data_IF_378382320329
#
_entry.id   IF_378382320329
#
_cell.length_a   1.000
_cell.length_b   1.000
_cell.length_c   1.000
_cell.angle_alpha   90.00
_cell.angle_beta   90.00
_cell.angle_gamma   90.00
#
_symmetry.space_group_name_H-M   'P 1'
#
loop_
_entity.id
_entity.type
_entity.pdbx_description
1 polymer ?
#
# COMPACT_ATOMS: atom_id res chain seq x y z
N UNK A 1 10.49 29.85 10.52
CA UNK A 1 10.94 28.92 9.27
C UNK A 1 12.26 28.91 8.66
N UNK A 2 12.90 28.17 7.78
CA UNK A 2 13.73 28.09 7.12
C UNK A 2 13.42 27.49 5.57
N UNK A 3 13.05 28.10 4.41
CA UNK A 3 13.61 28.07 3.04
C UNK A 3 13.98 27.16 2.29
N UNK A 4 14.07 26.26 1.79
CA UNK A 4 14.97 25.47 0.93
C UNK A 4 14.71 25.31 -0.35
N UNK A 5 14.65 25.88 -1.57
CA UNK A 5 14.86 25.38 -3.03
C UNK A 5 15.21 24.38 -3.45
N UNK A 6 14.64 23.85 -4.25
CA UNK A 6 15.49 22.79 -5.19
C UNK A 6 15.44 22.89 -6.94
N UNK A 7 16.13 22.48 -7.35
CA UNK A 7 15.57 22.47 -9.62
C UNK A 7 15.37 21.23 -8.67
N UNK A 8 13.94 20.88 -9.56
CA UNK A 8 13.56 19.37 -10.11
C UNK A 8 13.54 19.29 -11.59
N UNK A 9 12.84 18.42 -12.08
CA UNK A 9 13.25 18.12 -13.77
C UNK A 9 11.75 18.24 -13.86
N UNK A 10 10.83 18.54 -14.40
CA UNK A 10 9.93 18.19 -14.97
C UNK A 10 8.79 17.30 -14.69
N UNK A 11 9.58 16.54 -15.39
CA UNK A 11 8.91 14.77 -14.98
C UNK A 11 8.58 14.64 -13.19
N UNK A 12 9.74 14.84 -12.33
CA UNK A 12 9.36 15.07 -11.57
C UNK A 12 8.49 15.83 -10.78
N UNK A 13 8.96 17.11 -11.02
CA UNK A 13 7.32 17.84 -10.52
C UNK A 13 6.04 17.19 -10.80
N UNK A 14 5.97 16.82 -12.23
CA UNK A 14 4.48 16.22 -12.56
C UNK A 14 4.30 15.18 -11.90
N UNK A 15 5.11 14.00 -11.64
CA UNK A 15 5.03 12.75 -10.54
C UNK A 15 4.69 13.10 -8.87
N UNK A 16 5.58 14.28 -8.18
CA UNK A 16 5.64 14.88 -7.00
C UNK A 16 3.81 15.52 -6.84
N UNK A 17 3.24 16.21 -8.11
CA UNK A 17 2.16 16.82 -7.98
C UNK A 17 0.72 15.52 -8.04
N UNK A 18 0.70 14.91 -9.07
CA UNK A 18 -0.12 13.42 -8.89
C UNK A 18 0.18 13.08 -7.43
N UNK A 19 0.98 12.77 -7.40
CA UNK A 19 1.07 11.73 -6.11
C UNK A 19 0.57 13.14 -4.20
N UNK A 20 0.68 14.16 -4.72
CA UNK A 20 0.26 15.39 -3.53
C UNK A 20 -2.04 15.27 -3.91
N UNK A 21 -1.67 15.32 -5.36
CA UNK A 21 -3.41 14.97 -5.01
C UNK A 21 -3.99 13.86 -4.52
N UNK A 22 -3.06 12.51 -5.00
CA UNK A 22 -3.71 11.03 -4.81
C UNK A 22 -3.73 11.35 -3.25
N UNK A 23 -2.88 11.71 -2.26
CA UNK A 23 -2.94 12.07 -0.91
C UNK A 23 -4.06 13.07 -0.24
N UNK A 24 -4.36 13.77 -1.18
CA UNK A 24 -5.39 15.54 -0.98
C UNK A 24 -4.98 16.23 -0.36
N UNK A 25 -3.44 16.46 -0.53
CA UNK A 25 -2.16 17.34 -0.06
C UNK A 25 -2.17 18.42 -1.10
N UNK A 26 -1.64 19.73 -0.82
CA UNK A 26 -0.88 20.80 -1.47
C UNK A 26 0.40 19.87 -1.47
N UNK A 27 1.26 20.73 -2.81
CA UNK A 27 2.73 19.70 -3.23
C UNK A 27 3.53 20.20 -1.89
N UNK A 28 3.70 21.21 -1.36
CA UNK A 28 4.09 22.01 -0.34
C UNK A 28 4.35 20.84 0.76
N UNK A 29 2.59 20.86 1.45
CA UNK A 29 2.51 19.67 2.26
C UNK A 29 2.88 18.62 2.32
N UNK A 30 2.65 18.03 1.25
CA UNK A 30 3.65 16.96 0.59
C UNK A 30 4.80 16.80 0.44
N UNK A 31 5.71 16.98 0.14
CA UNK A 31 7.14 17.85 -0.40
C UNK A 31 7.75 17.94 1.44
N UNK A 32 6.84 18.42 2.64
CA UNK A 32 7.40 18.58 3.56
C UNK A 32 7.32 17.54 4.39
N UNK A 33 5.97 16.96 4.18
CA UNK A 33 5.98 15.56 4.99
C UNK A 33 7.20 14.10 4.35
N UNK A 34 7.50 14.73 3.04
CA UNK A 34 8.24 13.23 2.38
C UNK A 34 9.59 13.72 2.48
N UNK A 35 10.04 15.07 3.67
CA UNK A 35 11.49 15.44 3.64
C UNK A 35 11.31 15.32 5.10
N UNK A 36 10.46 15.46 6.06
CA UNK A 36 10.65 14.71 7.66
C UNK A 36 10.58 13.49 7.65
N UNK A 37 10.20 12.63 7.19
CA UNK A 37 10.12 10.84 6.51
C UNK A 37 11.68 10.76 6.24
N UNK A 38 11.90 11.74 5.41
CA UNK A 38 13.67 11.13 4.91
C UNK A 38 14.31 10.94 6.27
N UNK A 39 13.73 11.96 7.14
CA UNK A 39 14.99 12.11 8.08
C UNK A 39 14.65 11.63 9.19
N UNK A 40 13.77 10.58 9.75
CA UNK A 40 12.95 10.00 10.91
C UNK A 40 13.72 8.32 10.97
N UNK A 41 14.13 8.71 11.92
CA UNK A 41 15.24 7.71 12.30
C UNK A 41 14.51 6.41 12.71
N UNK A 42 13.06 6.41 12.95
CA UNK A 42 12.15 5.11 13.35
C UNK A 42 12.26 4.18 11.87
N UNK A 43 12.74 4.44 11.05
CA UNK A 43 12.35 3.88 9.88
C UNK A 43 10.77 3.21 8.85
N UNK A 44 10.27 4.23 10.03
CA UNK A 44 8.78 4.13 9.89
C UNK A 44 8.41 4.52 7.95
N UNK A 45 8.75 4.12 7.16
CA UNK A 45 8.17 4.90 5.60
C UNK A 45 7.54 4.71 5.59
N UNK A 46 6.47 6.10 5.47
CA UNK A 46 5.19 6.61 5.39
C UNK A 46 4.75 6.87 3.93
N UNK A 47 4.56 5.87 3.14
CA UNK A 47 3.64 5.86 2.51
C UNK A 47 2.62 4.83 2.52
N UNK A 48 2.46 5.43 3.97
CA UNK A 48 1.53 4.19 5.06
C UNK A 48 0.16 4.30 4.73
N UNK A 49 -0.81 4.88 4.07
CA UNK A 49 -2.32 4.82 3.50
C UNK A 49 -2.32 3.15 2.98
N UNK A 50 -0.97 2.75 1.75
CA UNK A 50 -1.24 1.05 1.94
C UNK A 50 -0.82 0.48 2.74
N UNK A 51 0.10 0.46 3.74
CA UNK A 51 0.94 -0.22 4.46
C UNK A 51 -0.51 -0.57 5.59
N UNK A 52 -0.98 0.76 6.39
CA UNK A 52 -1.51 0.40 7.55
C UNK A 52 -3.24 -0.16 6.85
N UNK A 53 -3.32 -0.02 5.23
CA UNK A 53 -4.57 -0.50 4.53
C UNK A 53 -4.50 -2.27 4.19
N UNK A 54 -3.24 -2.61 3.96
CA UNK A 54 -3.12 -3.75 3.60
C UNK A 54 -2.84 -4.50 4.90
N UNK A 55 -1.77 -3.94 6.58
CA UNK A 55 -1.68 -4.50 7.98
C UNK A 55 -3.34 -4.85 8.16
N UNK A 56 -4.64 -3.97 8.05
CA UNK A 56 -5.92 -3.89 8.40
C UNK A 56 -6.44 -5.31 7.77
N UNK A 57 -6.08 -5.32 6.42
CA UNK A 57 -6.68 -6.24 5.37
C UNK A 57 -6.16 -7.94 5.37
N UNK A 58 -4.79 -7.94 6.27
CA UNK A 58 -4.22 -8.69 6.68
C UNK A 58 -5.28 -9.16 8.09
N UNK A 59 -5.26 -8.41 8.78
CA UNK A 59 -5.49 -8.88 9.97
C UNK A 59 -7.34 -8.96 10.08
N UNK A 60 -7.62 -8.83 9.10
CA UNK A 60 -9.53 -9.08 8.83
C UNK A 60 -9.55 -10.26 8.05
N UNK A 61 -8.39 -10.25 7.46
CA UNK A 61 -8.54 -11.32 6.77
C UNK A 61 -8.21 -13.02 7.15
N UNK A 62 -7.24 -12.75 7.93
CA UNK A 62 -6.70 -13.41 9.18
C UNK A 62 -7.62 -14.14 10.15
N UNK A 63 -8.46 -13.28 10.81
CA UNK A 63 -9.54 -13.52 11.34
C UNK A 63 -10.62 -14.57 10.76
N UNK A 64 -10.84 -13.90 9.43
CA UNK A 64 -11.82 -14.30 8.66
C UNK A 64 -11.77 -16.09 8.28
N UNK A 65 -10.62 -16.07 8.06
CA UNK A 65 -9.88 -17.51 7.83
C UNK A 65 -10.25 -18.45 8.58
N UNK A 66 -9.15 -17.84 10.18
CA UNK A 66 -9.78 -18.49 11.23
C UNK A 66 -11.27 -18.88 12.21
N UNK A 67 -12.12 -17.90 11.88
CA UNK A 67 -13.22 -18.45 11.80
C UNK A 67 -14.50 -19.23 11.12
N UNK A 68 -13.68 -18.80 9.50
CA UNK A 68 -14.58 -20.24 8.35
C UNK A 68 -13.97 -21.21 8.25
N UNK A 69 -12.80 -21.43 8.79
CA UNK A 69 -12.07 -22.64 8.60
C UNK A 69 -12.33 -23.67 9.61
N UNK A 70 -12.59 -22.74 11.11
CA UNK A 70 -12.85 -23.82 12.11
C UNK A 70 -15.00 -24.24 11.74
N UNK A 71 -15.30 -22.98 11.31
CA UNK A 71 -17.15 -23.48 10.92
C UNK A 71 -16.92 -24.70 9.67
N UNK A 72 -16.67 -24.38 8.64
CA UNK A 72 -16.31 -25.35 7.37
C UNK A 72 -15.04 -25.00 6.66
N UNK A 73 -14.20 -25.76 6.63
CA UNK A 73 -12.91 -25.75 5.90
C UNK A 73 -13.25 -26.11 4.59
N UNK A 74 -14.30 -27.22 3.90
CA UNK A 74 -14.39 -27.03 2.93
C UNK A 74 -14.69 -25.82 2.34
N UNK A 75 -15.36 -24.63 3.02
CA UNK A 75 -16.20 -23.40 2.38
C UNK A 75 -14.81 -22.84 2.10
N UNK A 76 -13.70 -23.06 3.10
CA UNK A 76 -12.51 -21.86 3.06
C UNK A 76 -11.73 -22.42 1.87
N UNK A 77 -11.55 -23.45 1.51
CA UNK A 77 -10.51 -23.92 0.81
C UNK A 77 -11.05 -23.80 -0.53
N UNK A 78 -12.26 -23.89 -1.04
CA UNK A 78 -13.02 -23.41 -2.16
C UNK A 78 -12.95 -21.91 -2.30
N UNK A 79 -13.21 -21.17 -1.16
CA UNK A 79 -12.96 -19.09 -1.08
C UNK A 79 -11.27 -19.46 -1.81
N UNK A 80 -10.80 -19.56 -1.17
CA UNK A 80 -9.03 -19.50 -0.99
C UNK A 80 -8.96 -19.70 -2.75
N UNK A 81 -9.46 -21.34 -3.35
CA UNK A 81 -9.01 -21.24 -4.49
C UNK A 81 -9.47 -20.29 -6.00
N UNK A 82 -10.55 -20.05 -5.25
CA UNK A 82 -11.16 -18.75 -6.24
C UNK A 82 -11.08 -17.13 -5.59
N UNK A 83 -10.39 -17.06 -4.96
CA UNK A 83 -9.63 -15.64 -4.71
C UNK A 83 -8.20 -15.89 -5.43
N UNK A 84 -7.34 -17.42 -5.58
CA UNK A 84 -5.97 -17.26 -6.32
C UNK A 84 -6.81 -16.76 -7.60
N UNK A 85 -7.75 -17.25 -8.41
CA UNK A 85 -8.04 -17.62 -9.54
C UNK A 85 -8.27 -15.59 -10.02
N UNK A 86 -9.11 -15.18 -9.04
CA UNK A 86 -8.92 -13.81 -9.30
C UNK A 86 -7.76 -12.80 -9.34
N UNK A 87 -7.11 -13.59 -8.73
CA UNK A 87 -5.78 -12.55 -8.73
C UNK A 87 -4.67 -12.46 -9.21
N UNK A 88 -4.97 -14.18 -9.50
CA UNK A 88 -4.07 -14.01 -10.81
C UNK A 88 -4.36 -13.42 -12.53
N UNK A 89 -5.75 -13.51 -12.88
CA UNK A 89 -6.32 -12.91 -13.44
C UNK A 89 -6.21 -11.56 -13.87
N UNK A 90 -6.11 -10.83 -13.06
CA UNK A 90 -5.59 -9.50 -12.42
C UNK A 90 -3.93 -9.28 -12.31
N UNK A 91 -3.26 -10.24 -12.18
CA UNK A 91 -1.92 -10.05 -12.21
C UNK A 91 -1.47 -9.77 -11.14
N UNK A 92 -2.27 -10.30 -9.52
CA UNK A 92 -1.61 -9.80 -8.38
C UNK A 92 -0.73 -10.75 -8.12
N UNK A 93 -0.78 -12.00 -7.96
CA UNK A 93 0.29 -13.09 -7.56
C UNK A 93 1.49 -12.80 -8.60
N UNK A 94 2.32 -12.99 -7.52
CA UNK A 94 3.85 -13.05 -7.64
C UNK A 94 3.98 -14.11 -8.65
N UNK A 95 5.21 -14.28 -9.45
CA UNK A 95 5.75 -15.50 -10.44
C UNK A 95 6.06 -16.46 -9.64
N UNK A 96 6.23 -16.54 -8.46
CA UNK A 96 6.52 -17.65 -7.68
C UNK A 96 5.40 -18.75 -7.47
N UNK A 97 4.15 -17.56 -7.52
CA UNK A 97 2.70 -18.68 -7.28
C UNK A 97 2.15 -19.01 -8.51
N UNK A 98 2.66 -18.83 -9.75
CA UNK A 98 2.39 -19.26 -11.00
C UNK A 98 2.81 -20.53 -11.75
N UNK A 99 3.77 -21.01 -10.88
CA UNK A 99 4.27 -22.56 -11.34
C UNK A 99 3.54 -23.64 -10.46
#
# INVERSE_FOLDING_TARGET
MTKVNFRVDPALHDALQRRAYGANLSLSAFIRQALEQAVDNRKRYVFSSQDEILATSIQILSILATSVGRRSPETLEQGMAQARTILAERGLLGEEEAQ
#
